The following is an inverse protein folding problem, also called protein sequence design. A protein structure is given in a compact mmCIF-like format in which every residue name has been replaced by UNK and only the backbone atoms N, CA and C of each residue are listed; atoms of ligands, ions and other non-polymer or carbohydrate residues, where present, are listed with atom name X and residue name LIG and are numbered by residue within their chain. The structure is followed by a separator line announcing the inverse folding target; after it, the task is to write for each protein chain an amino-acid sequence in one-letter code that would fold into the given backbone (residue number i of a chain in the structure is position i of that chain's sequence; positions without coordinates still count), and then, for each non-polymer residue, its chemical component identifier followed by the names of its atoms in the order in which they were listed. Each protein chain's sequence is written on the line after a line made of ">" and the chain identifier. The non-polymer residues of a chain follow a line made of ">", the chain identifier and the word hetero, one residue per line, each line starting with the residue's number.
data_IF_165544162504
#
_entry.id   IF_165544162504
#
_cell.length_a   1.000
_cell.length_b   1.000
_cell.length_c   1.000
_cell.angle_alpha   90.00
_cell.angle_beta   90.00
_cell.angle_gamma   90.00
#
_symmetry.space_group_name_H-M   'P 1'
#
loop_
_entity.id
_entity.type
_entity.pdbx_description
1 polymer ?
#
# COMPACT_ATOMS: atom_id res chain seq x y z
N UNK A 1 -11.67 11.84 39.10
CA UNK A 1 -10.77 10.56 38.63
C UNK A 1 -11.12 10.85 37.32
N UNK A 2 -10.45 11.72 36.52
CA UNK A 2 -9.96 11.51 35.45
C UNK A 2 -9.44 10.29 34.81
N UNK A 3 -10.32 9.29 33.86
CA UNK A 3 -9.59 8.70 32.82
C UNK A 3 -8.85 9.31 31.76
N UNK A 4 -7.40 9.60 31.86
CA UNK A 4 -6.95 9.86 30.93
C UNK A 4 -7.13 9.06 29.59
N UNK A 5 -7.95 9.08 28.70
CA UNK A 5 -8.02 8.11 27.07
C UNK A 5 -6.66 8.85 27.12
N UNK A 6 -5.76 7.78 26.89
CA UNK A 6 -4.51 8.12 25.63
C UNK A 6 -5.19 7.78 24.20
N UNK A 7 -5.42 8.97 24.18
CA UNK A 7 -5.59 9.08 21.99
C UNK A 7 -3.91 8.56 21.68
N UNK A 8 -4.60 7.04 20.75
CA UNK A 8 -3.36 6.65 20.42
C UNK A 8 -3.42 7.51 19.22
N UNK A 9 -2.10 8.26 19.51
CA UNK A 9 -1.20 9.14 18.43
C UNK A 9 -1.17 8.29 17.12
N UNK A 10 -1.61 8.95 16.14
CA UNK A 10 -1.36 7.83 14.75
C UNK A 10 -0.49 8.74 13.83
N UNK A 11 0.12 8.43 13.18
CA UNK A 11 1.10 9.36 12.27
C UNK A 11 0.66 8.67 10.85
N UNK A 12 0.93 9.28 9.14
CA UNK A 12 0.52 8.93 8.16
C UNK A 12 1.98 9.45 7.52
N UNK A 13 2.47 8.05 6.62
CA UNK A 13 3.28 8.00 5.81
C UNK A 13 2.18 7.72 3.78
N UNK A 14 2.85 9.00 3.41
CA UNK A 14 2.10 9.11 1.58
C UNK A 14 2.85 8.86 0.70
N UNK A 15 2.69 8.45 -0.09
CA UNK A 15 3.75 8.74 -1.69
C UNK A 15 2.32 9.01 -2.49
N UNK A 16 2.56 10.22 -3.64
CA UNK A 16 1.92 10.64 -4.68
C UNK A 16 2.31 10.37 -6.03
N UNK A 17 1.98 9.88 -7.08
CA UNK A 17 2.68 9.85 -8.50
C UNK A 17 1.37 9.88 -9.44
N UNK A 18 2.04 10.43 -10.36
CA UNK A 18 1.18 10.21 -11.91
C UNK A 18 1.84 8.65 -13.13
N UNK A 19 0.83 7.76 -13.16
CA UNK A 19 0.51 6.80 -13.97
C UNK A 19 0.07 7.06 -15.21
N UNK A 20 0.78 6.90 -16.21
CA UNK A 20 0.81 6.95 -17.43
C UNK A 20 -0.43 6.10 -18.12
N UNK A 21 -1.15 5.61 -17.35
CA UNK A 21 -2.34 4.43 -17.87
C UNK A 21 -3.33 4.78 -17.05
N UNK A 22 -4.62 4.67 -18.01
CA UNK A 22 -6.17 4.86 -17.72
C UNK A 22 -6.25 4.67 -15.75
N UNK A 23 -7.20 4.86 -15.08
CA UNK A 23 -7.34 4.43 -14.02
C UNK A 23 -7.93 3.49 -13.74
N UNK A 24 -8.67 2.91 -14.65
CA UNK A 24 -9.28 1.58 -14.74
C UNK A 24 -8.40 0.20 -14.29
N UNK A 25 -6.98 0.71 -15.10
CA UNK A 25 -5.90 -0.26 -15.58
C UNK A 25 -5.17 0.00 -14.17
N UNK A 26 -4.88 1.29 -13.98
CA UNK A 26 -4.11 0.69 -13.00
C UNK A 26 -5.09 0.46 -11.65
N UNK A 27 -6.05 0.50 -11.11
CA UNK A 27 -6.48 0.69 -9.87
C UNK A 27 -6.86 -1.56 -10.41
N UNK A 28 -7.40 -2.38 -10.99
CA UNK A 28 -7.00 -3.26 -11.85
C UNK A 28 -6.35 -4.07 -11.27
N UNK A 29 -4.38 -3.83 -11.68
CA UNK A 29 -3.26 -3.70 -11.54
C UNK A 29 -3.14 -4.03 -9.83
N UNK A 30 -3.70 -2.84 -8.98
CA UNK A 30 -3.56 -2.68 -7.57
C UNK A 30 -4.38 -3.86 -6.83
N UNK A 31 -5.45 -3.98 -7.67
CA UNK A 31 -6.37 -5.05 -6.64
C UNK A 31 -6.20 -6.21 -7.44
N UNK A 32 -5.42 -6.48 -8.31
CA UNK A 32 -5.61 -8.31 -8.58
C UNK A 32 -4.05 -9.12 -7.84
N UNK A 33 -3.97 -9.53 -6.69
CA UNK A 33 -3.51 -9.88 -6.01
C UNK A 33 -2.78 -11.23 -6.26
N UNK A 34 -3.57 -12.15 -7.22
CA UNK A 34 -2.86 -13.34 -8.16
C UNK A 34 -1.66 -12.70 -9.03
N UNK A 35 -2.02 -11.76 -10.04
CA UNK A 35 -1.17 -11.49 -11.15
C UNK A 35 -0.73 -9.52 -11.30
N UNK A 36 -1.44 -8.78 -10.79
CA UNK A 36 -1.14 -7.93 -10.71
C UNK A 36 -0.13 -6.95 -9.82
N UNK A 37 -1.25 -6.90 -8.49
CA UNK A 37 -0.42 -6.28 -7.00
C UNK A 37 1.28 -7.27 -7.10
N UNK A 38 1.55 -8.41 -7.04
CA UNK A 38 2.96 -9.17 -6.96
C UNK A 38 4.01 -8.27 -7.82
N UNK A 39 3.63 -7.94 -8.76
CA UNK A 39 4.75 -7.19 -9.63
C UNK A 39 4.97 -5.95 -9.30
N UNK A 40 3.76 -5.20 -8.32
CA UNK A 40 4.59 -3.72 -8.13
C UNK A 40 5.22 -3.70 -6.88
N UNK A 41 5.30 -4.87 -6.57
CA UNK A 41 5.82 -4.71 -5.03
C UNK A 41 7.58 -4.33 -4.76
N UNK A 42 8.13 -3.58 -3.97
CA UNK A 42 9.61 -3.49 -4.15
C UNK A 42 10.24 -4.76 -3.31
N UNK A 43 11.24 -5.22 -3.79
CA UNK A 43 12.15 -6.33 -3.11
C UNK A 43 12.25 -6.43 -1.68
N UNK A 44 11.94 -5.31 -1.20
CA UNK A 44 11.67 -5.82 0.11
C UNK A 44 10.41 -6.47 0.84
N UNK A 45 9.56 -6.39 -0.01
CA UNK A 45 8.33 -7.48 0.17
C UNK A 45 8.50 -8.71 -0.71
N UNK A 46 8.09 -9.86 0.19
CA UNK A 46 8.73 -11.06 -0.23
C UNK A 46 7.65 -12.22 0.35
N UNK A 47 7.26 -13.05 -0.58
CA UNK A 47 6.31 -14.39 0.24
C UNK A 47 4.74 -13.77 -0.18
N UNK A 48 4.70 -12.95 -0.94
CA UNK A 48 3.14 -12.78 -0.64
C UNK A 48 2.24 -13.71 -1.53
N UNK A 49 1.64 -14.51 -0.63
CA UNK A 49 0.45 -15.51 -1.15
C UNK A 49 -1.17 -14.90 -0.51
N UNK A 50 -2.24 -15.55 -1.63
CA UNK A 50 -3.18 -15.24 -1.33
C UNK A 50 -3.99 -16.64 -0.26
N UNK A 51 -4.11 -16.18 0.66
CA UNK A 51 -4.96 -17.30 1.48
C UNK A 51 -6.66 -17.37 0.93
N UNK A 52 -6.91 -16.05 0.78
CA UNK A 52 -8.67 -15.66 0.79
C UNK A 52 -9.19 -15.11 -0.80
N UNK A 53 -9.95 -15.33 -1.45
CA UNK A 53 -9.91 -14.20 -2.60
C UNK A 53 -9.11 -13.86 -3.39
N UNK A 54 -8.54 -12.92 -3.75
CA UNK A 54 -6.91 -12.33 -4.90
C UNK A 54 -7.39 -11.21 -5.47
N UNK A 55 -8.62 -10.62 -5.59
CA UNK A 55 -9.32 -9.79 -6.14
C UNK A 55 -10.42 -8.47 -5.22
N UNK A 56 -9.69 -7.56 -5.18
CA UNK A 56 -9.93 -6.59 -4.31
C UNK A 56 -11.05 -7.37 -3.12
N UNK A 57 -11.71 -6.51 -2.83
CA UNK A 57 -12.73 -6.91 -1.45
C UNK A 57 -12.82 -8.56 -0.90
N UNK A 58 -12.50 -8.92 0.11
CA UNK A 58 -12.25 -10.17 0.48
C UNK A 58 -11.35 -10.67 0.45
N UNK A 59 -10.56 -9.92 -0.33
CA UNK A 59 -9.07 -11.01 -0.20
C UNK A 59 -7.93 -10.63 1.11
N UNK A 60 -7.63 -11.88 1.14
CA UNK A 60 -6.99 -12.05 2.38
C UNK A 60 -5.61 -12.72 1.86
N UNK A 61 -4.77 -11.60 2.64
CA UNK A 61 -2.43 -11.79 2.25
C UNK A 61 -1.75 -12.24 3.37
N UNK A 62 -1.12 -13.16 2.96
CA UNK A 62 0.27 -12.78 3.96
C UNK A 62 1.18 -13.10 2.91
N UNK A 63 2.18 -11.99 3.95
CA UNK A 63 3.39 -11.07 3.02
C UNK A 63 4.74 -11.16 3.85
N UNK A 64 5.90 -11.08 3.42
CA UNK A 64 6.94 -10.62 4.55
C UNK A 64 7.57 -9.28 3.93
N UNK A 65 8.13 -8.48 5.05
CA UNK A 65 8.53 -7.42 4.57
C UNK A 65 10.17 -7.10 4.98
N UNK A 66 11.31 -7.05 4.67
CA UNK A 66 12.38 -7.07 5.09
C UNK A 66 13.25 -5.78 5.29
N UNK A 67 13.36 -5.41 6.73
CA UNK A 67 13.63 -3.79 6.75
C UNK A 67 14.52 -4.00 7.57
N UNK A 68 15.77 -3.24 7.87
CA UNK A 68 16.58 -2.57 8.66
C UNK A 68 17.58 -4.23 9.12
N UNK A 69 17.48 -5.11 8.05
CA UNK A 69 17.89 -6.73 8.66
C UNK A 69 16.95 -7.39 9.41
N UNK A 70 15.60 -7.00 9.54
CA UNK A 70 15.01 -8.13 9.86
C UNK A 70 13.46 -7.95 8.97
N UNK A 71 13.20 -9.37 9.62
CA UNK A 71 11.97 -9.65 8.53
C UNK A 71 10.78 -9.74 9.12
N UNK A 72 9.84 -9.16 8.76
CA UNK A 72 8.33 -9.28 9.77
C UNK A 72 6.77 -9.76 8.98
N UNK A 73 6.41 -10.33 9.18
CA UNK A 73 5.62 -11.30 8.51
C UNK A 73 4.32 -10.73 8.68
N UNK A 74 3.19 -10.18 7.78
CA UNK A 74 1.94 -9.59 7.82
C UNK A 74 1.21 -10.24 7.11
N UNK A 75 -0.28 -10.26 7.50
CA UNK A 75 -1.57 -10.61 7.28
C UNK A 75 -2.37 -9.89 7.11
N UNK A 76 -3.02 -9.44 5.88
CA UNK A 76 -4.29 -8.30 5.93
C UNK A 76 -5.28 -8.86 4.89
N UNK A 77 -5.93 -7.56 5.42
CA UNK A 77 -7.23 -7.95 4.90
C UNK A 77 -7.60 -6.96 3.86
N UNK A 78 -8.64 -7.00 3.10
CA UNK A 78 -8.35 -6.38 1.93
C UNK A 78 -10.01 -5.70 1.75
N UNK A 79 -10.41 -4.29 1.71
CA UNK A 79 -11.64 -4.03 1.54
C UNK A 79 -11.90 -2.66 0.26
N UNK A 80 -12.48 -2.63 -0.14
CA UNK A 80 -13.03 -1.42 -1.11
C UNK A 80 -14.23 -0.75 -0.91
N UNK A 81 -13.90 0.56 0.14
CA UNK A 81 -14.74 1.73 0.11
C UNK A 81 -15.17 2.34 -0.77
N UNK A 82 -14.53 2.56 -2.20
CA UNK A 82 -14.80 2.73 -3.05
C UNK A 82 -14.64 2.24 -4.45
N UNK A 83 -14.79 1.10 -4.44
CA UNK A 83 -14.62 0.01 -5.59
C UNK A 83 -14.07 0.87 -6.88
N UNK A 84 -13.13 0.50 -7.45
CA UNK A 84 -12.07 1.38 -8.82
C UNK A 84 -11.49 2.55 -8.43
N UNK A 85 -11.46 3.26 -7.12
CA UNK A 85 -11.04 4.21 -6.72
C UNK A 85 -10.74 3.87 -5.44
N UNK A 86 -11.10 3.76 -4.41
CA UNK A 86 -10.57 3.30 -3.17
C UNK A 86 -10.03 1.95 -2.99
N UNK A 87 -9.02 1.42 -2.28
CA UNK A 87 -8.67 0.47 -1.63
C UNK A 87 -7.48 0.14 -0.80
N UNK A 88 -8.06 -0.31 0.39
CA UNK A 88 -7.39 -0.53 1.50
C UNK A 88 -7.19 -2.07 2.35
N UNK A 89 -6.16 -1.71 2.94
CA UNK A 89 -5.38 -2.98 3.36
C UNK A 89 -5.48 -2.96 4.58
N UNK A 90 -6.07 -3.90 5.76
CA UNK A 90 -5.61 -3.05 7.19
C UNK A 90 -5.03 -4.64 7.69
N UNK A 91 -4.16 -4.34 8.07
CA UNK A 91 -2.78 -5.63 8.93
C UNK A 91 -3.79 -6.05 10.25
N UNK A 92 -3.99 -6.96 10.07
CA UNK A 92 -4.05 -7.61 11.33
C UNK A 92 -3.46 -8.68 12.42
N UNK A 93 -2.12 -8.98 11.54
CA UNK A 93 -0.69 -9.25 11.97
C UNK A 93 0.50 -8.79 11.33
N UNK A 94 1.16 -8.43 11.84
CA UNK A 94 2.66 -7.95 12.15
C UNK A 94 2.63 -6.71 12.56
N UNK A 95 1.12 -5.87 12.30
CA UNK A 95 1.55 -4.43 13.22
C UNK A 95 -0.49 -3.81 12.60
N UNK A 96 -0.46 -2.67 13.39
CA UNK A 96 -2.02 -2.14 13.56
C UNK A 96 -1.74 -1.45 12.05
N UNK A 97 -1.08 -1.48 10.97
CA UNK A 97 -0.93 -0.40 9.96
C UNK A 97 -2.00 -0.37 9.04
N UNK A 98 -2.70 0.17 8.68
CA UNK A 98 -3.51 0.75 7.34
C UNK A 98 -3.18 1.55 6.34
N UNK A 99 -3.22 0.29 4.87
CA UNK A 99 -2.84 1.18 3.87
C UNK A 99 -4.30 1.76 2.86
N UNK A 100 -4.01 2.70 2.70
CA UNK A 100 -5.13 2.82 1.34
C UNK A 100 -4.18 3.35 0.30
N UNK A 101 -4.60 2.78 -1.07
CA UNK A 101 -4.17 3.09 -2.20
C UNK A 101 -6.05 3.95 -3.03
N UNK A 102 -5.14 5.35 -3.60
CA UNK A 102 -6.53 6.00 -4.06
C UNK A 102 -5.79 6.40 -5.55
N UNK A 103 -6.70 6.13 -6.52
CA UNK A 103 -6.57 6.31 -7.64
C UNK A 103 -7.39 7.04 -8.26
N UNK A 104 -6.89 8.43 -9.11
CA UNK A 104 -8.44 9.36 -9.34
C UNK A 104 -7.49 9.84 -10.74
N UNK A 105 -8.22 10.17 -11.42
CA UNK A 105 -7.77 10.90 -13.48
C UNK A 105 -6.85 11.53 -12.71
N UNK A 106 -5.84 11.45 -14.00
CA UNK A 106 -5.06 12.52 -13.94
C UNK A 106 -4.94 13.75 -14.80
N UNK A 107 -3.53 14.53 -14.67
CA UNK A 107 -3.89 15.56 -15.68
C UNK A 107 -3.91 15.51 -16.97
N UNK A 108 -3.30 14.27 -17.25
CA UNK A 108 -3.58 14.10 -19.02
C UNK A 108 -4.44 12.82 -19.16
N UNK A 109 -5.28 12.87 -20.03
CA UNK A 109 -6.19 12.16 -20.71
C UNK A 109 -5.55 10.44 -20.34
N UNK A 110 -6.09 9.70 -20.45
CA UNK A 110 -5.56 7.88 -19.95
C UNK A 110 -4.29 8.30 -19.15
N UNK A 111 -4.42 8.84 -17.91
CA UNK A 111 -3.46 9.59 -16.73
C UNK A 111 -4.36 9.11 -15.54
N UNK A 112 -3.49 8.03 -14.61
CA UNK A 112 -4.24 8.01 -13.05
C UNK A 112 -3.43 9.00 -12.30
N UNK A 113 -3.67 9.78 -11.32
CA UNK A 113 -3.00 9.97 -9.87
C UNK A 113 -3.18 8.58 -8.84
N UNK A 114 -2.17 8.40 -8.36
CA UNK A 114 -2.08 8.02 -7.35
C UNK A 114 -1.47 7.96 -6.11
N UNK A 115 -1.89 7.62 -5.22
CA UNK A 115 -1.24 7.90 -3.95
C UNK A 115 -1.45 6.09 -3.28
N UNK A 116 -0.12 6.36 -2.35
CA UNK A 116 -0.26 5.25 -1.64
C UNK A 116 -0.14 5.95 0.28
N UNK A 117 -1.08 5.70 1.07
CA UNK A 117 -0.95 5.82 2.44
C UNK A 117 -1.38 5.17 3.24
N UNK A 118 -0.51 5.49 4.44
CA UNK A 118 -0.56 4.47 5.69
C UNK A 118 -0.34 5.05 6.90
N UNK A 119 -1.20 4.72 7.93
CA UNK A 119 -1.29 4.90 9.48
C UNK A 119 -0.77 4.16 10.10
N UNK A 120 0.30 4.36 10.97
CA UNK A 120 1.14 3.80 11.85
C UNK A 120 0.24 4.09 13.39
N UNK A 121 0.21 3.57 14.09
CA UNK A 121 -0.06 3.54 15.35
C UNK A 121 1.47 4.17 16.07
N UNK A 122 1.19 5.28 16.84
CA UNK A 122 2.53 5.36 18.00
C UNK A 122 2.57 4.22 18.72
N UNK A 123 4.22 4.07 18.94
CA UNK A 123 4.69 2.93 20.13
C UNK A 123 4.77 3.85 21.29
N UNK A 124 4.03 3.24 22.94
CA UNK A 124 4.81 3.60 24.05
C UNK A 124 6.33 3.60 24.15
N UNK A 125 6.74 5.10 24.56
CA UNK A 125 8.33 4.85 25.40
C UNK A 125 9.38 4.77 24.53
N UNK A 126 9.01 5.22 22.80
CA UNK A 126 10.14 5.72 21.84
C UNK A 126 9.42 7.10 21.32
N UNK A 127 10.80 8.11 21.31
CA UNK A 127 9.90 9.22 21.18
C UNK A 127 9.28 9.56 19.91
N UNK A 128 7.90 9.93 19.42
CA UNK A 128 7.20 9.98 18.33
C UNK A 128 7.48 10.62 17.15
N UNK A 129 8.47 11.29 17.19
CA UNK A 129 9.03 11.81 16.62
C UNK A 129 10.14 11.21 15.84
N UNK A 130 11.09 10.97 16.41
CA UNK A 130 11.75 9.52 16.21
C UNK A 130 11.20 8.54 15.37
N UNK A 131 10.74 7.74 15.96
CA UNK A 131 9.43 6.74 15.31
C UNK A 131 9.40 7.27 14.16
N UNK A 132 8.80 7.83 13.78
CA UNK A 132 8.36 8.79 12.51
C UNK A 132 9.62 9.51 11.41
N UNK A 133 10.31 9.80 11.92
CA UNK A 133 11.46 9.83 11.21
C UNK A 133 12.22 8.60 10.81
N UNK A 134 12.77 7.73 11.27
CA UNK A 134 13.07 6.12 11.25
C UNK A 134 11.98 5.63 9.99
N UNK A 135 10.70 5.78 10.07
CA UNK A 135 9.84 4.81 9.57
C UNK A 135 10.08 6.24 8.12
N UNK A 136 9.60 6.82 8.19
CA UNK A 136 9.61 7.58 6.26
C UNK A 136 10.89 7.62 5.92
N UNK A 137 11.75 7.70 6.59
CA UNK A 137 12.98 7.15 5.65
C UNK A 137 13.53 5.54 5.58
N UNK A 138 12.66 4.83 5.74
CA UNK A 138 12.31 3.58 5.29
C UNK A 138 11.19 3.14 4.23
N UNK A 139 10.30 4.10 4.87
CA UNK A 139 8.96 3.31 4.19
C UNK A 139 8.62 4.46 2.48
N UNK A 140 9.14 5.47 2.76
CA UNK A 140 8.37 6.42 1.70
C UNK A 140 9.42 5.90 0.40
N UNK A 141 10.73 5.73 0.37
CA UNK A 141 11.37 5.72 -0.54
C UNK A 141 10.93 3.67 -1.05
N UNK A 142 10.03 3.22 -0.23
CA UNK A 142 9.77 1.77 -0.90
C UNK A 142 8.09 1.77 -1.62
N UNK A 143 7.37 3.64 -1.06
CA UNK A 143 6.19 3.57 -1.69
C UNK A 143 6.66 4.33 -3.56
N UNK A 144 7.75 5.11 -3.02
CA UNK A 144 7.92 5.80 -4.42
C UNK A 144 8.43 4.76 -5.47
N UNK A 145 8.86 3.36 -4.83
CA UNK A 145 9.49 2.95 -5.99
C UNK A 145 8.21 1.62 -6.48
N UNK A 146 7.23 1.74 -5.27
CA UNK A 146 6.19 0.89 -5.70
C UNK A 146 5.16 1.54 -6.93
N UNK A 147 4.81 2.66 -7.00
CA UNK A 147 4.29 3.48 -7.52
C UNK A 147 5.03 3.80 -9.07
N UNK A 148 6.56 3.56 -8.98
CA UNK A 148 7.22 3.75 -10.60
C UNK A 148 7.22 1.96 -11.27
N UNK A 149 7.27 0.89 -10.52
CA UNK A 149 6.62 -0.53 -10.59
C UNK A 149 5.24 -0.03 -11.50
N UNK A 150 4.09 0.11 -10.78
CA UNK A 150 3.27 -0.11 -10.93
C UNK A 150 2.94 0.55 -12.21
N UNK A 151 3.82 2.51 -12.93
CA UNK A 151 3.51 2.79 -13.93
C UNK A 151 4.38 1.69 -14.77
N UNK A 152 5.25 1.46 -14.85
CA UNK A 152 5.88 0.18 -15.67
C UNK A 152 4.92 -0.73 -16.05
N UNK A 153 4.33 -1.85 -14.78
CA UNK A 153 3.34 -2.65 -15.11
C UNK A 153 2.16 -1.98 -15.93
N UNK A 154 1.45 -1.01 -15.35
CA UNK A 154 0.35 -0.74 -16.30
C UNK A 154 0.44 0.13 -17.48
N UNK A 155 1.51 0.21 -17.77
CA UNK A 155 2.28 0.77 -18.85
C UNK A 155 2.14 -0.66 -20.32
N UNK A 156 3.06 -1.26 -19.39
CA UNK A 156 3.41 -2.23 -20.19
C UNK A 156 1.92 -3.03 -21.02
N UNK A 157 1.19 -3.28 -19.97
CA UNK A 157 -0.07 -4.17 -20.33
C UNK A 157 -0.52 -3.75 -21.36
N UNK A 158 -0.59 -2.20 -21.90
CA UNK A 158 -0.73 -1.50 -23.13
C UNK A 158 -0.27 -2.05 -24.28
N UNK A 159 0.79 -2.51 -24.24
CA UNK A 159 1.52 -2.71 -25.57
C UNK A 159 1.54 -4.09 -25.83
N UNK A 160 0.89 -4.95 -24.62
CA UNK A 160 0.24 -6.40 -24.73
C UNK A 160 -0.59 -6.78 -25.59
N UNK A 161 -1.88 -5.50 -26.07
CA UNK A 161 -2.90 -5.71 -26.41
C UNK A 161 -3.17 -5.33 -27.88
N UNK A 162 -1.98 -4.73 -28.60
CA UNK A 162 -2.35 -4.69 -29.61
C UNK A 162 -2.29 -5.12 -30.89
#
# INVERSE_FOLDING_TARGET
>A
MGESIMANSTYVISATAQVNAPPRRVYDTIANYHTGHPRILPKQFQNLKVEHGGIGAGTVITFQVRMLGQTITFRAEVTEPDPGRVLVETNVKGSDSVTTFIVEPGDRPDSAMVTISTVFQRHPGVSGAIEKFVTERVIQPMYAEELRLLESVAASDEQGRA
#
